data_IF_733078056028
#
_entry.id   IF_733078056028
#
_cell.length_a   1.000
_cell.length_b   1.000
_cell.length_c   1.000
_cell.angle_alpha   90.00
_cell.angle_beta   90.00
_cell.angle_gamma   90.00
#
_symmetry.space_group_name_H-M   'P 1'
#
loop_
_entity.id
_entity.type
_entity.pdbx_description
1 polymer ?
#
# COMPACT_ATOMS: atom_id res chain seq x y z
N UNK A 1 18.33 18.25 11.51
CA UNK A 1 16.96 17.86 10.87
C UNK A 1 15.83 18.37 11.39
N UNK A 2 14.83 18.67 9.98
CA UNK A 2 13.67 19.57 10.74
C UNK A 2 12.54 18.48 11.30
N UNK A 3 11.69 19.43 11.93
CA UNK A 3 10.44 18.51 12.70
C UNK A 3 10.07 17.93 11.65
N UNK A 4 9.65 18.30 10.72
CA UNK A 4 8.79 17.99 9.11
C UNK A 4 9.36 17.00 8.74
N UNK A 5 10.76 16.23 8.88
CA UNK A 5 10.98 15.22 8.76
C UNK A 5 10.81 14.17 9.57
N UNK A 6 10.78 14.51 11.09
CA UNK A 6 10.58 13.36 12.11
C UNK A 6 9.59 12.56 12.09
N UNK A 7 8.57 13.95 11.84
CA UNK A 7 6.92 13.63 11.62
C UNK A 7 6.59 12.71 10.74
N UNK A 8 6.99 12.88 9.66
CA UNK A 8 7.14 12.03 8.43
C UNK A 8 7.76 10.47 8.00
N UNK A 9 8.69 10.65 9.19
CA UNK A 9 9.33 9.40 9.13
C UNK A 9 8.47 8.50 10.33
N UNK A 10 8.14 9.47 11.39
CA UNK A 10 6.56 8.62 12.53
C UNK A 10 5.28 8.30 11.92
N UNK A 11 4.67 9.39 11.16
CA UNK A 11 3.42 8.66 10.40
C UNK A 11 3.89 8.08 9.58
N UNK A 12 5.12 7.76 8.24
CA UNK A 12 5.60 6.63 7.78
C UNK A 12 6.02 5.14 8.55
N UNK A 13 6.43 5.46 9.63
CA UNK A 13 6.55 4.08 10.32
C UNK A 13 4.70 3.38 11.15
N UNK A 14 4.48 4.63 11.58
CA UNK A 14 2.96 4.22 12.10
C UNK A 14 2.28 4.03 10.62
N UNK A 15 2.12 4.07 9.66
CA UNK A 15 1.31 3.77 8.48
C UNK A 15 1.85 2.11 8.14
N UNK A 16 3.44 2.43 8.21
CA UNK A 16 4.39 0.96 7.87
C UNK A 16 3.62 -0.46 8.66
N UNK A 17 3.52 -0.04 10.27
CA UNK A 17 3.38 -1.07 11.10
C UNK A 17 1.89 -0.91 11.84
N UNK A 18 0.79 -0.19 11.45
CA UNK A 18 -0.66 -0.36 11.46
C UNK A 18 -1.60 -0.16 10.26
N UNK A 19 -1.43 0.06 9.17
CA UNK A 19 -1.94 -0.12 8.24
C UNK A 19 -2.77 -1.11 7.94
N UNK A 20 -3.93 -1.28 8.10
CA UNK A 20 -4.78 -2.74 8.23
C UNK A 20 -4.34 -3.49 6.91
N UNK A 21 -4.49 -2.96 6.03
CA UNK A 21 -4.16 -3.27 4.65
C UNK A 21 -3.03 -4.05 3.96
N UNK A 22 -1.57 -4.00 5.12
CA UNK A 22 -0.46 -5.19 5.34
C UNK A 22 -0.90 -6.34 5.64
N UNK A 23 -1.71 -6.27 6.27
CA UNK A 23 -2.91 -7.97 6.53
C UNK A 23 -3.01 -8.63 5.14
N UNK A 24 -3.53 -7.67 3.97
CA UNK A 24 -4.10 -8.47 2.74
C UNK A 24 -2.68 -8.23 2.04
N UNK A 25 -2.67 -9.99 1.89
CA UNK A 25 -1.96 -10.25 0.53
C UNK A 25 -2.04 -10.05 -0.54
N UNK A 26 -3.01 -9.38 -1.30
CA UNK A 26 -2.79 -8.77 -2.26
C UNK A 26 -2.51 -7.64 -2.17
N UNK A 27 -2.99 -6.94 -1.30
CA UNK A 27 -2.13 -5.92 -1.08
C UNK A 27 -0.66 -5.62 -0.87
N UNK A 28 -0.18 -6.50 -0.22
CA UNK A 28 1.15 -6.61 0.12
C UNK A 28 2.33 -6.98 -1.48
N UNK A 29 1.27 -7.57 -2.41
CA UNK A 29 1.96 -7.95 -3.61
C UNK A 29 1.96 -6.93 -4.14
N UNK A 30 1.19 -6.46 -4.44
CA UNK A 30 0.97 -5.38 -5.25
C UNK A 30 1.45 -3.51 -4.57
N UNK A 31 2.12 -3.97 -3.74
CA UNK A 31 2.82 -2.98 -3.15
C UNK A 31 4.64 -3.18 -3.37
N UNK A 32 4.71 -4.65 -3.30
CA UNK A 32 6.16 -5.17 -3.70
C UNK A 32 6.53 -5.14 -5.42
N UNK A 33 5.33 -4.73 -5.95
CA UNK A 33 5.34 -5.06 -7.66
C UNK A 33 5.34 -3.31 -8.01
N UNK A 34 4.19 -2.50 -6.90
CA UNK A 34 4.65 -0.99 -7.37
C UNK A 34 6.19 -0.29 -7.18
N UNK A 35 6.73 -0.52 -5.96
CA UNK A 35 7.93 -0.48 -5.61
C UNK A 35 8.98 -1.00 -6.50
N UNK A 36 8.85 -2.76 -7.10
CA UNK A 36 9.92 -2.77 -8.13
C UNK A 36 9.31 -1.65 -9.53
N UNK A 37 8.20 -1.15 -9.83
CA UNK A 37 8.30 -1.04 -10.57
C UNK A 37 8.74 0.62 -10.97
N UNK A 38 8.81 1.46 -10.15
CA UNK A 38 9.13 2.42 -9.35
C UNK A 38 10.63 2.43 -9.72
N UNK A 39 11.15 1.39 -9.12
CA UNK A 39 12.53 1.21 -9.51
C UNK A 39 13.01 1.11 -11.07
N UNK A 40 12.25 0.42 -11.98
CA UNK A 40 12.78 0.01 -13.13
C UNK A 40 12.14 0.63 -13.77
N UNK A 41 11.31 1.77 -13.40
CA UNK A 41 10.75 3.02 -14.24
C UNK A 41 9.57 2.89 -15.22
N UNK A 42 9.26 1.44 -14.98
CA UNK A 42 7.90 0.54 -15.30
C UNK A 42 6.67 0.85 -14.92
N UNK A 43 6.54 2.00 -14.97
CA UNK A 43 4.69 3.06 -15.41
C UNK A 43 3.43 1.81 -15.43
N UNK A 44 3.14 1.09 -16.49
CA UNK A 44 2.86 0.13 -16.35
C UNK A 44 2.49 -0.87 -15.19
N UNK A 45 3.59 -1.49 -14.86
CA UNK A 45 3.71 -2.15 -13.54
C UNK A 45 2.83 -1.80 -12.62
N UNK A 46 3.37 -0.36 -12.25
CA UNK A 46 3.03 0.60 -11.10
C UNK A 46 1.52 0.74 -11.39
N UNK A 47 0.68 0.98 -12.61
CA UNK A 47 -0.53 0.69 -12.72
C UNK A 47 -1.56 0.03 -12.54
N UNK A 48 -0.99 -0.60 -12.52
CA UNK A 48 -1.50 -2.78 -12.09
C UNK A 48 -1.12 -3.37 -11.52
N UNK A 49 -0.06 -2.46 -10.64
CA UNK A 49 -0.38 -3.09 -8.67
C UNK A 49 -1.35 -1.97 -7.90
N UNK A 50 -1.44 -0.60 -8.83
CA UNK A 50 -2.13 0.02 -8.23
C UNK A 50 -4.11 -0.23 -8.30
N UNK A 51 -4.13 -0.81 -9.12
CA UNK A 51 -5.46 -1.49 -9.30
C UNK A 51 -5.65 -2.86 -8.96
N UNK A 52 -4.63 -3.65 -8.68
CA UNK A 52 -5.03 -5.05 -7.77
C UNK A 52 -5.10 -4.52 -6.25
N UNK A 53 -4.05 -3.37 -5.69
CA UNK A 53 -4.61 -2.61 -4.46
C UNK A 53 -5.89 -2.39 -4.22
N UNK A 54 -6.22 -1.40 -4.94
CA UNK A 54 -7.75 -1.02 -4.70
C UNK A 54 -8.54 -1.95 -5.01
N UNK A 55 -8.67 -3.07 -5.64
CA UNK A 55 -9.30 -4.25 -5.82
C UNK A 55 -9.41 -5.20 -4.46
N UNK A 56 -8.31 -5.49 -3.55
CA UNK A 56 -8.13 -5.65 -2.37
C UNK A 56 -8.93 -5.16 -1.49
N UNK A 57 -8.47 -3.61 -1.26
CA UNK A 57 -9.59 -2.95 -0.11
C UNK A 57 -10.62 -3.28 -0.63
N UNK A 58 -11.29 -3.08 -1.83
CA UNK A 58 -12.64 -3.07 -2.56
C UNK A 58 -13.14 -4.75 -1.58
N UNK A 59 -12.62 -5.56 -1.67
CA UNK A 59 -12.75 -7.10 -1.65
C UNK A 59 -13.00 -6.94 0.33
N UNK A 60 -12.04 -6.23 0.89
CA UNK A 60 -12.09 -6.51 2.88
C UNK A 60 -12.94 -5.82 2.85
N UNK A 61 -13.26 -4.32 2.58
CA UNK A 61 -14.61 -3.90 3.01
C UNK A 61 -15.41 -4.02 2.46
N UNK A 62 -15.87 -5.25 1.33
CA UNK A 62 -17.14 -5.85 0.73
C UNK A 62 -17.52 -6.74 2.11
N UNK A 63 -16.42 -7.68 2.73
CA UNK A 63 -16.40 -8.65 3.46
C UNK A 63 -16.72 -8.44 5.17
N UNK A 64 -16.54 -6.79 4.92
CA UNK A 64 -16.90 -5.94 6.57
C UNK A 64 -18.29 -5.80 6.48
N UNK A 65 -18.69 -5.83 5.16
CA UNK A 65 -20.64 -5.02 5.11
C UNK A 65 -21.22 -5.84 4.77
N UNK A 66 -21.06 -7.49 4.87
CA UNK A 66 -21.68 -8.57 5.14
C UNK A 66 -21.59 -9.48 6.28
N UNK A 67 -21.03 -9.22 7.44
CA UNK A 67 -20.90 -9.43 8.68
C UNK A 67 -21.93 -8.37 9.80
#
# INVERSE_FOLDING_TARGET
>A
MTLSRIIADVVWFWQRRHNPMCALPEWREGNEIERRGHRTGCTQAVGRARKAKRQAVHAALGRKAVQ
#
